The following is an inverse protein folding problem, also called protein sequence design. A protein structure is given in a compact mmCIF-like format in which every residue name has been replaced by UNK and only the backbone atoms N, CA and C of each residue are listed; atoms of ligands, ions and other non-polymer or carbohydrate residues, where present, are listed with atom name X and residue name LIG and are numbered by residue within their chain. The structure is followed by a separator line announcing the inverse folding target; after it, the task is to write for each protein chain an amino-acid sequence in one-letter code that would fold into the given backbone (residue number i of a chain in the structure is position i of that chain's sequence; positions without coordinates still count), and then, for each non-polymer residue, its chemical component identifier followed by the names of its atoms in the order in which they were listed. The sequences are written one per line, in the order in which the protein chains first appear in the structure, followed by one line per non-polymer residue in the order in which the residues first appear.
data_IF_752080575049
#
_entry.id   IF_752080575049
#
_cell.length_a   1.000
_cell.length_b   1.000
_cell.length_c   1.000
_cell.angle_alpha   90.00
_cell.angle_beta   90.00
_cell.angle_gamma   90.00
#
_symmetry.space_group_name_H-M   'P 1'
#
loop_
_entity.id
_entity.type
_entity.pdbx_description
1 polymer ?
#
# COMPACT_ATOMS: atom_id res chain seq x y z
N UNK A 1 8.66 57.28 -61.04
CA UNK A 1 7.11 56.83 -60.73
C UNK A 1 7.02 55.56 -61.75
N UNK A 2 7.33 55.86 -62.96
CA UNK A 2 6.79 54.81 -64.40
C UNK A 2 6.63 53.51 -64.03
N UNK A 3 8.67 53.11 -63.24
CA UNK A 3 8.91 51.79 -62.83
C UNK A 3 7.94 51.26 -61.65
N UNK A 4 6.75 52.09 -61.09
CA UNK A 4 6.85 51.40 -59.71
C UNK A 4 5.25 50.72 -60.01
N UNK A 5 4.88 51.74 -61.32
CA UNK A 5 3.01 51.42 -61.80
C UNK A 5 3.40 50.35 -62.68
N UNK A 6 4.45 49.74 -63.51
CA UNK A 6 4.88 48.54 -64.28
C UNK A 6 5.01 47.26 -64.04
N UNK A 7 5.83 47.36 -62.53
CA UNK A 7 6.08 46.29 -61.49
C UNK A 7 5.36 46.24 -60.45
N UNK A 8 4.68 47.37 -60.42
CA UNK A 8 3.21 46.81 -58.76
C UNK A 8 3.01 45.87 -58.88
N UNK A 9 2.71 45.28 -59.92
CA UNK A 9 1.37 43.59 -60.09
C UNK A 9 2.53 43.10 -59.50
N UNK A 10 3.63 42.80 -59.90
CA UNK A 10 4.85 41.60 -59.68
C UNK A 10 5.62 41.66 -58.39
N UNK A 11 5.45 43.24 -57.88
CA UNK A 11 5.82 43.27 -56.55
C UNK A 11 4.70 42.94 -55.28
N UNK A 12 3.04 43.01 -55.65
CA UNK A 12 2.16 42.73 -55.07
C UNK A 12 1.58 41.24 -55.31
N UNK A 13 2.09 40.19 -56.43
CA UNK A 13 2.00 38.95 -56.49
C UNK A 13 3.33 38.00 -55.68
N UNK A 14 4.74 38.95 -55.64
CA UNK A 14 5.24 38.49 -54.80
C UNK A 14 5.62 38.52 -53.04
N UNK A 15 4.78 39.72 -52.87
CA UNK A 15 4.33 40.00 -51.24
C UNK A 15 3.44 38.98 -50.95
N UNK A 16 2.34 38.19 -52.12
CA UNK A 16 1.38 37.62 -51.81
C UNK A 16 2.11 35.91 -51.52
N UNK A 17 2.88 35.39 -52.06
CA UNK A 17 3.70 34.56 -52.55
C UNK A 17 4.37 34.23 -50.85
N UNK A 18 4.86 35.34 -50.74
CA UNK A 18 5.61 35.22 -49.63
C UNK A 18 4.90 35.24 -48.19
N UNK A 19 3.90 35.94 -48.62
CA UNK A 19 2.65 35.89 -47.13
C UNK A 19 2.05 34.61 -47.08
N UNK A 20 1.79 33.66 -48.16
CA UNK A 20 0.97 32.37 -48.67
C UNK A 20 1.94 31.35 -47.94
N UNK A 21 3.36 31.36 -48.43
CA UNK A 21 4.44 30.39 -47.88
C UNK A 21 4.84 30.52 -46.06
N UNK A 22 4.93 31.94 -45.93
CA UNK A 22 5.06 32.52 -44.50
C UNK A 22 3.72 31.75 -43.65
N UNK A 23 2.70 31.74 -44.21
CA UNK A 23 1.06 30.73 -43.06
C UNK A 23 1.21 29.67 -43.32
N UNK A 24 2.03 28.89 -44.30
CA UNK A 24 1.83 27.56 -44.95
C UNK A 24 3.19 27.38 -43.22
N UNK A 25 4.25 27.70 -43.13
CA UNK A 25 5.43 27.47 -42.19
C UNK A 25 4.90 27.73 -40.78
N UNK A 26 3.78 28.46 -41.02
CA UNK A 26 3.36 29.00 -39.31
C UNK A 26 2.30 27.74 -38.76
N UNK A 27 1.09 27.11 -40.38
CA UNK A 27 0.46 26.36 -39.98
C UNK A 27 1.08 25.09 -39.48
N UNK A 28 2.55 24.95 -40.11
CA UNK A 28 2.73 23.31 -39.77
C UNK A 28 3.85 23.42 -38.63
N UNK A 29 4.27 24.51 -38.04
CA UNK A 29 4.76 24.83 -36.61
C UNK A 29 3.43 24.61 -35.68
N UNK A 30 2.46 24.92 -36.22
CA UNK A 30 1.73 24.96 -35.27
C UNK A 30 1.17 23.44 -34.99
N UNK A 31 0.86 22.82 -36.09
CA UNK A 31 0.94 21.85 -36.11
C UNK A 31 1.95 20.23 -35.10
N UNK A 32 3.24 20.66 -35.69
CA UNK A 32 4.12 20.24 -34.66
C UNK A 32 3.70 20.19 -33.23
N UNK A 33 4.00 21.63 -32.96
CA UNK A 33 3.10 22.22 -31.44
C UNK A 33 2.26 21.53 -31.05
N UNK A 34 1.05 21.35 -31.64
CA UNK A 34 -0.20 20.78 -30.82
C UNK A 34 0.31 19.56 -30.68
N UNK A 35 0.56 18.67 -31.62
CA UNK A 35 1.34 16.89 -31.52
C UNK A 35 2.50 16.74 -30.30
N UNK A 36 3.32 17.66 -29.92
CA UNK A 36 4.34 17.70 -29.03
C UNK A 36 3.33 18.09 -27.87
N UNK A 37 2.64 18.82 -27.80
CA UNK A 37 1.33 19.16 -26.42
C UNK A 37 0.68 18.08 -25.86
N UNK A 38 0.19 17.26 -27.43
CA UNK A 38 -0.62 16.16 -27.05
C UNK A 38 0.45 15.03 -25.70
N UNK A 39 1.38 14.61 -26.79
CA UNK A 39 1.98 13.75 -26.21
C UNK A 39 3.12 14.37 -24.58
N UNK A 40 2.86 15.63 -24.11
CA UNK A 40 3.32 16.17 -22.84
C UNK A 40 1.76 15.80 -22.12
N UNK A 41 1.10 16.16 -22.35
CA UNK A 41 -0.34 16.03 -21.59
C UNK A 41 -0.38 13.81 -21.20
N UNK A 42 -0.09 13.57 -22.64
CA UNK A 42 -0.29 11.78 -22.23
C UNK A 42 1.09 11.72 -21.00
N UNK A 43 2.18 12.02 -21.40
CA UNK A 43 3.14 11.87 -20.73
C UNK A 43 2.71 12.16 -19.09
N UNK A 44 2.33 13.49 -18.87
CA UNK A 44 2.01 13.93 -17.33
C UNK A 44 0.80 13.10 -16.93
N UNK A 45 -0.41 13.05 -17.98
CA UNK A 45 -1.42 11.88 -17.18
C UNK A 45 -1.07 10.40 -16.30
N UNK A 46 0.00 9.71 -17.17
CA UNK A 46 0.60 8.88 -16.62
C UNK A 46 1.67 8.96 -15.55
N UNK A 47 2.52 9.76 -15.79
CA UNK A 47 3.45 10.55 -14.15
C UNK A 47 2.03 10.85 -13.09
N UNK A 48 0.55 11.38 -13.16
CA UNK A 48 0.06 11.36 -12.35
C UNK A 48 -0.68 10.23 -12.24
N UNK A 49 -0.80 9.40 -12.95
CA UNK A 49 -1.70 7.81 -12.62
C UNK A 49 -0.59 6.70 -11.80
N UNK A 50 0.54 7.26 -12.13
CA UNK A 50 1.83 6.45 -10.94
C UNK A 50 2.11 7.24 -10.11
N UNK A 51 2.08 8.34 -9.66
CA UNK A 51 2.14 8.89 -8.33
C UNK A 51 1.09 8.76 -7.42
N UNK A 52 -0.12 9.23 -7.84
CA UNK A 52 -1.39 8.36 -7.11
C UNK A 52 -1.84 7.21 -6.69
N UNK A 53 -0.89 6.34 -7.26
CA UNK A 53 -1.60 5.01 -7.39
C UNK A 53 -1.54 4.34 -5.89
N UNK A 54 -2.38 3.84 -5.56
CA UNK A 54 -2.81 3.47 -4.31
C UNK A 54 -1.69 1.94 -4.33
N UNK A 55 -1.44 1.85 -3.18
CA UNK A 55 -0.10 0.65 -3.13
C UNK A 55 -0.74 -0.31 -1.25
N UNK A 56 -1.80 -1.02 -1.80
CA UNK A 56 -2.20 -2.13 -0.77
C UNK A 56 -1.16 -3.16 -0.04
N UNK A 57 -1.14 -3.64 0.93
CA UNK A 57 -0.57 -4.74 1.16
C UNK A 57 -0.90 -5.07 2.77
N UNK A 58 -1.40 -6.48 2.55
CA UNK A 58 -1.23 -7.21 3.71
C UNK A 58 0.31 -7.74 4.98
N UNK A 59 -0.24 -8.20 5.80
CA UNK A 59 0.51 -7.48 6.81
C UNK A 59 -0.04 -8.57 8.11
N UNK A 60 0.62 -9.27 8.76
CA UNK A 60 0.16 -10.04 10.16
C UNK A 60 1.13 -9.23 11.06
N UNK A 61 -0.07 -8.73 12.12
CA UNK A 61 0.49 -7.47 13.13
C UNK A 61 0.61 -8.72 14.40
N UNK A 62 1.71 -8.38 15.57
CA UNK A 62 1.26 -9.25 16.37
C UNK A 62 1.41 -7.99 17.37
N UNK A 63 0.99 -8.16 18.05
CA UNK A 63 1.16 -7.10 19.63
C UNK A 63 1.28 -8.41 20.92
N UNK A 64 2.45 -8.45 21.30
CA UNK A 64 3.05 -9.47 22.13
C UNK A 64 2.62 -8.72 23.55
N UNK A 65 2.23 -7.56 24.04
CA UNK A 65 1.98 -7.07 25.31
C UNK A 65 0.60 -7.19 25.56
N UNK A 66 -0.60 -7.68 24.38
CA UNK A 66 -1.33 -8.15 24.60
C UNK A 66 -1.77 -9.47 24.12
N UNK A 67 -0.84 -9.88 23.69
CA UNK A 67 -0.53 -11.03 23.25
C UNK A 67 -1.83 -11.24 21.97
N UNK A 68 -2.07 -10.35 21.45
CA UNK A 68 -2.95 -10.92 20.10
C UNK A 68 -2.17 -10.63 18.92
N UNK A 69 -2.98 -11.67 17.59
CA UNK A 69 -2.72 -11.42 16.30
C UNK A 69 -3.97 -10.78 15.74
N UNK A 70 -3.13 -9.81 14.82
CA UNK A 70 -4.44 -9.04 14.03
C UNK A 70 -3.82 -9.02 12.52
N UNK A 71 -4.91 -9.46 11.60
CA UNK A 71 -4.76 -8.94 10.41
C UNK A 71 -4.86 -7.57 9.96
N UNK A 72 -4.00 -7.25 9.18
CA UNK A 72 -3.64 -5.49 8.59
C UNK A 72 -3.36 -5.58 7.00
N UNK A 73 -4.61 -4.53 6.48
CA UNK A 73 -4.22 -4.13 5.18
C UNK A 73 -4.00 -2.24 5.73
N UNK A 74 -2.87 -2.05 4.81
CA UNK A 74 -2.28 -1.17 4.99
C UNK A 74 -2.51 -0.40 3.38
N UNK A 75 -2.49 0.97 3.13
CA UNK A 75 -2.35 1.13 2.01
C UNK A 75 -1.01 2.36 2.06
N UNK A 76 0.18 2.31 1.48
CA UNK A 76 1.08 2.93 1.24
C UNK A 76 1.58 3.80 0.47
N UNK A 77 0.68 3.91 -0.67
CA UNK A 77 0.21 4.96 -1.74
C UNK A 77 -0.46 5.87 -1.93
N UNK A 78 0.12 7.18 -2.19
CA UNK A 78 -0.85 8.26 -2.31
C UNK A 78 -1.98 8.75 -2.46
N UNK A 79 -2.46 7.18 -3.51
CA UNK A 79 -3.92 7.47 -4.06
C UNK A 79 -4.82 6.60 -2.66
N UNK A 80 -6.16 7.00 -2.91
CA UNK A 80 -7.17 6.07 -2.25
C UNK A 80 -7.37 4.90 -3.05
N UNK A 81 -7.56 4.04 -2.00
CA UNK A 81 -7.48 2.19 -2.42
C UNK A 81 -9.01 2.22 -2.51
N UNK A 82 -10.00 1.63 -3.54
CA UNK A 82 -11.74 1.10 -3.30
C UNK A 82 -11.86 0.11 -3.69
N UNK A 83 -12.69 -0.92 -2.85
CA UNK A 83 -12.92 -1.87 -3.52
C UNK A 83 -12.35 -3.39 -3.04
N UNK A 84 -11.75 -3.11 -2.11
CA UNK A 84 -10.81 -4.06 -1.74
C UNK A 84 -11.12 -5.04 -1.47
N UNK A 85 -10.59 -6.81 -1.92
CA UNK A 85 -11.12 -7.92 -1.33
C UNK A 85 -9.54 -8.92 -1.30
N UNK A 86 -9.59 -9.63 -0.12
CA UNK A 86 -8.15 -10.42 0.30
C UNK A 86 -8.55 -11.53 -0.34
N UNK A 87 -8.12 -12.79 -1.05
CA UNK A 87 -8.17 -13.57 -1.27
C UNK A 87 -7.05 -14.60 -0.77
N UNK A 88 -6.95 -15.29 0.71
CA UNK A 88 -6.23 -16.19 0.85
C UNK A 88 -6.53 -17.30 0.75
N UNK A 89 -5.02 -18.60 0.29
CA UNK A 89 -5.39 -19.26 -0.21
C UNK A 89 -5.76 -20.89 0.02
N UNK A 90 -4.75 -20.66 1.94
CA UNK A 90 -4.78 -21.57 2.75
C UNK A 90 -6.23 -21.22 3.96
N UNK A 91 -6.38 -22.69 4.13
CA UNK A 91 -8.18 -22.68 5.18
C UNK A 91 -7.40 -22.44 6.48
N UNK A 92 -7.02 -20.95 6.88
CA UNK A 92 -6.71 -20.61 8.48
C UNK A 92 -7.71 -20.62 9.25
N UNK A 93 -7.54 -21.19 10.11
CA UNK A 93 -8.56 -20.86 11.95
C UNK A 93 -8.59 -19.11 12.20
N UNK A 94 -9.32 -19.31 12.53
CA UNK A 94 -9.48 -17.59 14.06
C UNK A 94 -9.88 -17.86 14.98
N UNK A 95 -9.77 -16.96 15.73
CA UNK A 95 -10.22 -16.87 17.17
C UNK A 95 -10.53 -15.71 17.80
N UNK A 96 -11.58 -15.19 16.76
CA UNK A 96 -11.64 -14.10 17.67
C UNK A 96 -12.37 -14.27 19.08
N UNK A 97 -12.13 -13.46 19.82
CA UNK A 97 -12.84 -13.79 21.23
C UNK A 97 -12.75 -15.03 21.90
N UNK A 98 -13.53 -15.75 21.79
CA UNK A 98 -13.82 -17.68 21.98
C UNK A 98 -14.36 -18.41 21.27
N UNK A 99 -14.71 -18.33 19.78
CA UNK A 99 -14.90 -18.98 18.55
C UNK A 99 -14.44 -19.43 17.89
N UNK A 100 -13.85 -20.70 17.05
CA UNK A 100 -13.25 -21.07 16.04
C UNK A 100 -13.76 -20.94 14.89
N UNK A 101 -13.61 -19.93 13.94
CA UNK A 101 -14.09 -19.83 12.83
C UNK A 101 -13.01 -20.05 11.58
N UNK A 102 -13.26 -20.38 10.26
CA UNK A 102 -12.46 -20.27 9.55
C UNK A 102 -12.49 -18.72 9.21
N UNK A 103 -10.95 -18.83 8.17
CA UNK A 103 -10.22 -17.24 7.82
C UNK A 103 -11.64 -16.79 6.85
N UNK A 104 -12.26 -17.74 6.35
CA UNK A 104 -13.35 -16.49 5.39
C UNK A 104 -14.50 -16.10 5.22
N UNK A 105 -14.58 -15.99 6.84
CA UNK A 105 -15.77 -15.46 8.02
C UNK A 105 -14.96 -14.15 8.52
N UNK A 106 -13.95 -14.06 8.39
CA UNK A 106 -13.80 -12.76 8.59
C UNK A 106 -14.00 -11.51 7.91
N UNK A 107 -14.84 -10.33 8.35
CA UNK A 107 -14.97 -9.31 7.82
C UNK A 107 -14.18 -8.70 6.57
N UNK A 108 -12.89 -8.79 7.07
CA UNK A 108 -11.87 -8.57 5.77
C UNK A 108 -12.25 -9.21 4.76
N UNK A 109 -12.31 -10.57 4.76
CA UNK A 109 -12.19 -11.45 3.50
C UNK A 109 -13.60 -11.57 3.24
N UNK A 110 -14.51 -12.04 3.45
CA UNK A 110 -15.95 -12.09 3.17
C UNK A 110 -16.33 -10.84 2.68
N UNK A 111 -16.70 -9.46 3.48
CA UNK A 111 -17.16 -8.60 2.62
C UNK A 111 -16.57 -7.63 2.13
N UNK A 112 -15.05 -7.82 2.28
CA UNK A 112 -13.55 -6.71 1.99
C UNK A 112 -13.92 -5.71 2.55
N UNK A 113 -12.71 -4.24 1.97
CA UNK A 113 -13.29 -3.04 2.63
C UNK A 113 -13.56 -2.02 1.47
N UNK A 114 -14.56 -1.40 1.72
CA UNK A 114 -14.83 -0.39 0.52
C UNK A 114 -14.15 0.54 0.42
N UNK A 115 -13.31 1.21 1.52
CA UNK A 115 -12.42 2.28 1.20
C UNK A 115 -11.09 2.46 2.06
N UNK A 116 -10.00 2.46 1.79
CA UNK A 116 -8.76 2.80 2.69
C UNK A 116 -8.04 4.02 2.00
N UNK A 117 -7.93 5.07 3.05
CA UNK A 117 -7.63 6.17 2.57
C UNK A 117 -6.06 6.12 2.49
N UNK A 118 -4.54 7.22 1.74
CA UNK A 118 -3.79 7.00 1.92
C UNK A 118 -3.01 6.97 3.10
N UNK A 119 -1.77 6.84 3.33
CA UNK A 119 -1.09 5.90 4.19
C UNK A 119 -2.20 5.11 5.67
N UNK A 120 -3.25 4.98 5.47
CA UNK A 120 -4.60 4.44 5.66
C UNK A 120 -4.00 2.99 6.32
N UNK A 121 -4.68 2.50 7.60
CA UNK A 121 -4.53 1.19 7.75
C UNK A 121 -6.03 0.64 8.31
N UNK A 122 -6.23 -0.38 7.81
CA UNK A 122 -7.30 -1.16 8.64
C UNK A 122 -6.71 -2.41 9.45
N UNK A 123 -7.60 -2.69 10.56
CA UNK A 123 -7.07 -3.49 11.68
C UNK A 123 -8.29 -4.82 11.65
N UNK A 124 -8.07 -6.46 11.65
CA UNK A 124 -9.04 -7.06 11.95
C UNK A 124 -8.61 -7.86 13.16
N UNK A 125 -8.77 -7.74 14.53
CA UNK A 125 -8.24 -8.95 15.18
C UNK A 125 -8.98 -9.97 14.84
N UNK A 126 -7.47 -11.50 15.17
CA UNK A 126 -7.53 -12.60 14.52
C UNK A 126 -7.80 -13.63 15.91
N UNK A 127 -7.29 -12.98 16.71
CA UNK A 127 -7.36 -13.71 17.85
C UNK A 127 -6.08 -13.86 18.88
N UNK A 128 -5.51 -14.68 19.69
CA UNK A 128 -4.86 -14.45 20.51
C UNK A 128 -3.15 -15.28 19.77
N UNK A 129 -2.39 -14.83 20.18
CA UNK A 129 -0.98 -15.11 19.06
C UNK A 129 -0.94 -16.66 19.43
N UNK A 130 -0.36 -17.31 20.71
CA UNK A 130 -0.29 -18.85 21.09
C UNK A 130 -0.87 -20.15 20.17
N UNK A 131 -2.30 -19.60 20.69
CA UNK A 131 -3.56 -20.07 20.00
C UNK A 131 -3.59 -20.71 18.16
N UNK A 132 -3.18 -19.25 18.06
CA UNK A 132 -3.22 -19.20 16.44
C UNK A 132 -2.22 -19.57 16.08
N UNK A 133 -0.88 -19.70 16.05
CA UNK A 133 0.07 -20.94 15.68
C UNK A 133 -0.03 -21.71 16.15
N UNK A 134 -0.60 -21.91 16.96
CA UNK A 134 -0.55 -23.38 17.41
C UNK A 134 -1.67 -24.57 16.30
N UNK A 135 -3.14 -23.81 16.47
CA UNK A 135 -3.76 -24.01 15.67
C UNK A 135 -3.57 -24.48 13.89
N UNK A 136 -2.73 -23.19 13.79
CA UNK A 136 -2.09 -23.33 12.39
C UNK A 136 -0.84 -23.50 12.30
N UNK A 137 -0.15 -24.33 12.96
CA UNK A 137 1.07 -25.27 12.76
C UNK A 137 1.56 -25.77 11.81
N UNK A 138 0.28 -26.00 10.51
CA UNK A 138 0.62 -27.27 9.42
C UNK A 138 0.98 -26.68 8.25
N UNK A 139 0.12 -24.58 8.30
CA UNK A 139 0.68 -24.08 7.67
C UNK A 139 1.88 -22.83 7.40
N UNK A 140 2.80 -23.38 7.42
CA UNK A 140 3.88 -22.68 6.60
C UNK A 140 4.39 -21.07 6.33
N UNK A 141 3.80 -21.11 5.49
CA UNK A 141 3.78 -19.56 4.62
C UNK A 141 2.03 -19.75 4.21
N UNK A 142 1.62 -18.85 3.73
CA UNK A 142 0.20 -18.09 3.66
C UNK A 142 0.33 -17.25 2.51
N UNK A 143 -0.48 -17.75 1.59
CA UNK A 143 -0.81 -16.95 -0.22
C UNK A 143 -1.58 -16.14 0.06
N UNK A 144 -1.48 -15.43 -0.70
CA UNK A 144 -2.97 -14.74 -1.55
C UNK A 144 -2.84 -13.64 -2.32
N UNK A 145 -3.83 -12.80 -2.25
CA UNK A 145 -3.81 -11.77 -3.32
C UNK A 145 -4.82 -10.97 -3.16
N UNK A 146 -4.31 -9.62 -3.09
CA UNK A 146 -5.28 -8.28 -2.96
C UNK A 146 -6.30 -7.70 -3.88
N UNK A 147 -6.78 -7.57 -4.79
CA UNK A 147 -7.79 -6.89 -5.39
C UNK A 147 -7.91 -5.46 -5.08
N UNK A 148 -8.20 -4.56 -5.57
CA UNK A 148 -8.27 -2.82 -5.48
C UNK A 148 -8.41 -2.11 -6.53
N UNK A 149 -8.72 -0.44 -6.40
CA UNK A 149 -9.21 0.25 -7.47
C UNK A 149 -8.65 1.56 -7.11
N UNK A 150 -8.13 1.99 -8.02
CA UNK A 150 -8.33 3.33 -8.09
C UNK A 150 -8.92 4.15 -7.55
N UNK A 151 -8.91 6.01 -7.29
CA UNK A 151 -10.01 6.63 -7.51
C UNK A 151 -10.87 6.87 -8.63
N UNK A 152 -9.96 6.00 -10.08
CA UNK A 152 -10.28 6.13 -11.54
C UNK A 152 -11.53 5.36 -12.06
N UNK A 153 -11.05 3.82 -11.10
CA UNK A 153 -11.59 2.40 -11.39
C UNK A 153 -10.77 1.91 -11.75
N UNK A 154 -9.64 2.32 -11.83
CA UNK A 154 -8.20 1.13 -12.23
C UNK A 154 -7.95 -0.44 -11.81
N UNK A 155 -7.94 -1.32 -12.24
CA UNK A 155 -8.14 -2.54 -10.93
C UNK A 155 -6.50 -3.01 -10.88
N UNK A 156 -6.01 -2.91 -9.84
CA UNK A 156 -4.87 -3.58 -9.20
C UNK A 156 -4.83 -4.99 -8.58
N UNK A 157 -3.84 -5.67 -8.73
CA UNK A 157 -3.63 -6.85 -7.64
C UNK A 157 -2.18 -6.89 -7.01
N UNK A 158 -2.12 -7.07 -6.04
CA UNK A 158 -0.89 -7.30 -5.43
C UNK A 158 -0.80 -9.06 -4.79
N UNK A 159 0.08 -9.33 -4.74
CA UNK A 159 0.62 -10.93 -4.24
C UNK A 159 0.71 -10.65 -2.96
N UNK A 160 0.11 -11.66 -1.75
CA UNK A 160 0.30 -11.84 -0.87
C UNK A 160 1.33 -13.00 -0.56
N UNK A 161 2.57 -12.79 0.24
CA UNK A 161 3.11 -14.14 0.70
C UNK A 161 3.43 -14.01 2.24
N UNK A 162 3.30 -15.04 3.37
CA UNK A 162 3.47 -14.20 4.70
C UNK A 162 3.97 -15.43 4.84
N UNK A 163 5.44 -15.81 5.24
CA UNK A 163 6.11 -16.96 6.05
C UNK A 163 5.20 -16.54 7.84
N UNK A 164 4.26 -17.46 8.07
CA UNK A 164 4.06 -18.04 9.37
C UNK A 164 5.03 -18.76 10.38
N UNK A 165 5.77 -19.28 9.61
CA UNK A 165 7.03 -20.11 10.37
C UNK A 165 7.86 -19.51 11.37
N UNK A 166 8.58 -18.00 10.28
CA UNK A 166 9.00 -17.18 10.80
C UNK A 166 8.64 -16.64 11.96
N UNK A 167 7.35 -15.62 11.36
CA UNK A 167 6.66 -14.96 12.42
C UNK A 167 6.41 -15.98 14.14
N UNK A 168 5.79 -16.97 14.03
CA UNK A 168 5.27 -17.43 14.87
C UNK A 168 7.07 -17.97 15.81
N UNK A 169 7.87 -17.75 15.66
CA UNK A 169 9.30 -18.23 16.22
C UNK A 169 9.65 -16.70 16.96
N UNK A 170 9.02 -15.45 16.52
CA UNK A 170 9.80 -14.06 16.98
C UNK A 170 9.51 -13.86 18.29
N UNK A 171 10.41 -13.94 19.41
CA UNK A 171 10.43 -13.47 20.75
C UNK A 171 10.98 -12.17 20.33
N UNK A 172 10.37 -11.28 20.94
CA UNK A 172 10.47 -9.81 21.54
C UNK A 172 10.84 -10.66 22.88
N UNK A 173 12.03 -10.09 23.38
CA UNK A 173 12.56 -10.06 24.69
C UNK A 173 11.77 -8.14 25.01
N UNK A 174 10.61 -8.07 25.66
CA UNK A 174 9.84 -7.49 25.93
C UNK A 174 10.67 -7.17 27.31
N UNK A 175 11.29 -5.70 26.91
CA UNK A 175 12.02 -4.87 28.16
C UNK A 175 11.02 -5.18 29.15
N UNK A 176 11.24 -6.04 30.62
CA UNK A 176 10.33 -5.82 31.84
C UNK A 176 10.40 -4.31 32.55
N UNK A 177 8.85 -4.16 32.40
CA UNK A 177 8.82 -2.81 33.11
C UNK A 177 9.30 -2.77 34.82
N UNK A 178 9.98 -1.18 35.00
CA UNK A 178 10.35 -1.16 35.92
C UNK A 178 9.75 -2.11 37.28
N UNK A 179 8.52 -2.02 37.46
CA UNK A 179 7.93 -2.62 38.31
C UNK A 179 8.14 -4.55 38.51
N UNK A 180 8.02 -5.12 36.98
CA UNK A 180 8.66 -6.46 37.17
C UNK A 180 10.25 -6.94 37.46
N UNK A 181 10.71 -5.71 37.44
CA UNK A 181 12.22 -5.77 38.03
C UNK A 181 11.98 -5.76 38.95
N UNK A 182 11.23 -4.46 39.71
CA UNK A 182 11.68 -4.68 41.64
C UNK A 182 10.86 -5.76 41.92
N UNK A 183 9.85 -5.88 41.49
CA UNK A 183 9.37 -7.71 41.88
C UNK A 183 10.23 -8.80 41.86
N UNK A 184 11.08 -8.74 40.78
CA UNK A 184 11.66 -9.85 40.68
C UNK A 184 13.02 -9.60 41.40
N UNK A 185 13.32 -8.57 41.96
CA UNK A 185 14.52 -7.92 43.00
C UNK A 185 14.04 -8.53 44.00
N UNK A 186 12.90 -8.04 44.62
CA UNK A 186 12.37 -8.48 46.04
C UNK A 186 12.38 -9.88 46.30
N UNK A 187 12.17 -10.95 45.42
CA UNK A 187 12.00 -12.25 45.18
C UNK A 187 13.33 -12.87 45.41
N UNK A 188 14.44 -12.11 44.96
CA UNK A 188 15.68 -12.59 44.73
C UNK A 188 16.38 -11.91 46.25
N UNK A 189 16.02 -10.65 47.06
CA UNK A 189 16.37 -10.67 48.13
C UNK A 189 15.77 -11.24 49.52
N UNK A 190 14.19 -11.53 49.21
CA UNK A 190 13.62 -12.73 50.11
C UNK A 190 14.15 -14.16 50.23
N UNK A 191 14.98 -14.73 48.74
CA UNK A 191 15.14 -16.16 48.67
C UNK A 191 16.65 -15.74 49.36
N UNK A 192 17.48 -14.98 49.11
CA UNK A 192 18.71 -14.65 49.48
C UNK A 192 18.99 -14.48 51.43
N UNK A 193 17.67 -13.94 51.64
CA UNK A 193 17.46 -13.78 53.49
C UNK A 193 17.31 -15.08 53.67
N UNK A 194 16.51 -16.08 53.23
CA UNK A 194 16.09 -17.47 53.89
C UNK A 194 17.16 -18.35 53.18
N UNK A 195 18.18 -17.96 52.91
CA UNK A 195 19.38 -19.00 52.77
C UNK A 195 19.89 -19.00 53.94
N UNK A 196 20.30 -17.43 54.09
CA UNK A 196 20.95 -16.89 55.37
C UNK A 196 20.79 -17.53 56.51
N UNK A 197 19.16 -17.15 56.62
CA UNK A 197 18.57 -17.99 58.35
C UNK A 197 18.94 -19.73 58.09
N UNK A 198 19.04 -20.15 56.78
CA UNK A 198 19.25 -21.79 56.98
C UNK A 198 20.78 -22.39 57.24
N UNK A 199 21.78 -21.19 57.15
CA UNK A 199 23.14 -21.21 57.61
C UNK A 199 22.86 -21.02 58.73
N UNK A 200 22.63 -20.21 59.91
CA UNK A 200 22.82 -20.40 61.70
C UNK A 200 21.97 -21.68 61.85
#
# INVERSE_FOLDING_TARGET
MKWLMEYGDWIEVAFSLVSLLTMFVVIWLNYEANKLAEKGVEEGKLIWELENRPYVYFQIDMDLGANTISFCLYNRGKGIAKNIRLELKENLTCIPGREEIPVQKIAMLQEGLAFLAPEGKFLELVGDTPTFFRINKDIPELHGTIFYEDAAGKKYQTPVRVNLKALGKRREVVPAGIDQVVQVLEDIERTLRMRQMRRR
#
